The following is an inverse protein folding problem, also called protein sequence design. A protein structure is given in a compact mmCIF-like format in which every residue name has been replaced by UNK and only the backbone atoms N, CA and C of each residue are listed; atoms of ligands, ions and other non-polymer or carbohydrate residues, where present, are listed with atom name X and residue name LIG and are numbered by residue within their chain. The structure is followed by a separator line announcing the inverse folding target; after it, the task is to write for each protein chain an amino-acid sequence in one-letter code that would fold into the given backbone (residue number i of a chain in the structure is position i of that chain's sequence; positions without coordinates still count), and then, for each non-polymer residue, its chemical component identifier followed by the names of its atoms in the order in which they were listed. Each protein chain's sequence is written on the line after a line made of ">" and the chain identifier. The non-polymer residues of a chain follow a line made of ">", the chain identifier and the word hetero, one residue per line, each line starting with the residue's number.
data_IF_773108144596
#
_entry.id   IF_773108144596
#
_cell.length_a   1.000
_cell.length_b   1.000
_cell.length_c   1.000
_cell.angle_alpha   90.00
_cell.angle_beta   90.00
_cell.angle_gamma   90.00
#
_symmetry.space_group_name_H-M   'P 1'
#
loop_
_entity.id
_entity.type
_entity.pdbx_description
1 polymer ?
#
# COMPACT_ATOMS: atom_id res chain seq x y z
N UNK A 1 -1.92 36.51 -36.69
CA UNK A 1 -0.73 35.73 -36.07
C UNK A 1 -1.08 33.91 -35.96
N UNK A 2 -1.13 33.38 -36.62
CA UNK A 2 -1.45 31.74 -36.75
C UNK A 2 -0.84 31.29 -35.92
N UNK A 3 -0.70 30.70 -34.57
CA UNK A 3 0.39 30.30 -34.12
C UNK A 3 1.02 28.37 -34.75
N UNK A 4 2.20 28.22 -34.91
CA UNK A 4 2.35 27.31 -36.19
C UNK A 4 2.61 26.11 -35.56
N UNK A 5 2.29 25.43 -34.25
CA UNK A 5 2.67 24.31 -33.71
C UNK A 5 1.99 23.22 -34.75
N UNK A 6 2.96 23.07 -35.71
CA UNK A 6 3.45 21.81 -37.07
C UNK A 6 3.20 20.38 -36.49
N UNK A 7 2.35 19.09 -36.91
CA UNK A 7 2.27 17.83 -36.68
C UNK A 7 3.76 17.23 -35.78
N UNK A 8 5.13 17.82 -36.68
CA UNK A 8 6.86 18.24 -36.19
C UNK A 8 6.80 18.52 -34.99
N UNK A 9 6.18 19.43 -34.54
CA UNK A 9 6.53 20.01 -32.91
C UNK A 9 6.01 19.10 -32.01
N UNK A 10 5.01 18.24 -32.35
CA UNK A 10 4.50 17.13 -31.24
C UNK A 10 5.51 16.20 -31.37
N UNK A 11 5.97 15.58 -32.21
CA UNK A 11 6.76 14.52 -32.05
C UNK A 11 8.08 15.06 -31.47
N UNK A 12 8.86 15.98 -31.85
CA UNK A 12 9.79 16.63 -31.17
C UNK A 12 9.51 16.77 -29.34
N UNK A 13 8.62 17.35 -29.53
CA UNK A 13 8.01 17.46 -27.81
C UNK A 13 7.62 16.17 -27.08
N UNK A 14 7.57 14.79 -27.70
CA UNK A 14 7.30 13.93 -26.62
C UNK A 14 8.41 13.41 -27.08
N UNK A 15 9.32 13.29 -27.46
CA UNK A 15 10.80 12.83 -27.46
C UNK A 15 11.63 13.62 -26.44
N UNK A 16 10.99 15.21 -26.35
CA UNK A 16 11.94 15.63 -25.04
C UNK A 16 11.75 15.32 -23.67
N UNK A 17 10.16 14.94 -23.91
CA UNK A 17 9.87 14.53 -22.55
C UNK A 17 10.01 13.02 -22.21
N UNK A 18 10.01 11.77 -23.01
CA UNK A 18 10.60 10.64 -23.10
C UNK A 18 12.10 10.50 -22.49
N UNK A 19 13.23 11.38 -23.02
CA UNK A 19 14.71 11.91 -22.77
C UNK A 19 14.59 12.22 -21.63
N UNK A 20 13.62 13.31 -20.91
CA UNK A 20 13.98 14.09 -19.59
C UNK A 20 13.55 13.17 -18.52
N UNK A 21 12.56 11.96 -18.90
CA UNK A 21 11.72 11.06 -17.63
C UNK A 21 13.27 9.68 -17.83
N UNK A 22 13.75 9.32 -19.02
CA UNK A 22 15.19 8.14 -18.77
C UNK A 22 16.44 9.18 -18.30
N UNK A 23 16.78 10.26 -17.96
CA UNK A 23 17.55 11.28 -17.02
C UNK A 23 16.70 11.34 -15.68
N UNK A 24 15.97 11.48 -15.59
CA UNK A 24 15.74 11.14 -14.34
C UNK A 24 15.49 9.93 -13.95
N UNK A 25 14.69 8.99 -14.38
CA UNK A 25 14.87 7.46 -14.02
C UNK A 25 16.06 6.83 -13.87
N UNK A 26 16.88 7.21 -14.74
CA UNK A 26 18.45 7.01 -14.70
C UNK A 26 19.54 7.37 -13.44
N UNK A 27 18.49 8.18 -12.75
CA UNK A 27 19.20 8.54 -11.02
C UNK A 27 19.11 7.29 -10.62
N UNK A 28 18.73 6.63 -10.41
CA UNK A 28 18.16 5.53 -9.42
C UNK A 28 17.67 4.19 -10.07
N UNK A 29 18.12 3.50 -11.57
CA UNK A 29 18.10 2.58 -12.12
C UNK A 29 17.57 1.25 -11.42
N UNK A 30 17.40 1.05 -10.36
CA UNK A 30 17.10 0.01 -9.67
C UNK A 30 15.92 0.05 -9.48
N UNK A 31 15.40 1.69 -9.12
CA UNK A 31 13.66 1.61 -8.76
C UNK A 31 13.04 1.51 -9.67
N UNK A 32 13.24 1.64 -10.83
CA UNK A 32 12.65 2.48 -12.01
C UNK A 32 13.18 1.51 -13.45
N UNK A 33 13.31 0.41 -13.07
CA UNK A 33 13.28 -0.26 -14.30
C UNK A 33 12.49 -0.56 -15.63
N UNK A 34 11.25 -0.80 -14.64
CA UNK A 34 10.29 -0.80 -15.80
C UNK A 34 9.80 0.13 -16.60
N UNK A 35 10.07 1.43 -15.92
CA UNK A 35 10.15 3.15 -16.02
C UNK A 35 10.90 3.21 -17.29
N UNK A 36 12.20 2.63 -17.25
CA UNK A 36 13.34 2.87 -17.81
C UNK A 36 12.95 2.30 -19.33
N UNK A 37 12.38 1.02 -19.33
CA UNK A 37 12.26 0.08 -20.76
C UNK A 37 10.96 0.63 -21.30
N UNK A 38 9.72 1.09 -20.50
CA UNK A 38 9.07 1.72 -21.33
C UNK A 38 9.04 2.92 -21.95
N UNK A 39 10.28 3.95 -21.26
CA UNK A 39 10.75 5.08 -22.06
C UNK A 39 11.41 4.55 -23.30
N UNK A 40 12.32 3.74 -22.88
CA UNK A 40 13.21 3.59 -24.24
C UNK A 40 12.29 3.05 -25.33
N UNK A 41 11.34 2.12 -25.46
CA UNK A 41 10.22 1.64 -26.21
C UNK A 41 9.46 2.54 -27.13
N UNK A 42 9.38 3.73 -26.45
CA UNK A 42 8.47 5.16 -26.79
C UNK A 42 9.18 5.78 -27.46
N UNK A 43 10.75 6.03 -27.18
CA UNK A 43 11.43 6.66 -27.95
C UNK A 43 12.17 6.18 -29.34
N UNK A 44 11.86 4.78 -29.15
CA UNK A 44 12.33 3.42 -30.45
C UNK A 44 11.11 4.01 -31.76
N UNK A 45 10.05 4.62 -30.98
CA UNK A 45 8.47 4.37 -31.83
C UNK A 45 8.77 5.49 -32.34
N UNK A 46 9.17 6.57 -31.40
CA UNK A 46 9.45 8.17 -32.10
C UNK A 46 10.39 8.32 -33.12
N UNK A 47 11.45 7.06 -33.16
CA UNK A 47 12.08 7.13 -34.65
C UNK A 47 11.89 6.65 -35.19
N UNK A 48 11.12 5.54 -35.75
CA UNK A 48 10.35 4.82 -36.42
C UNK A 48 8.91 5.62 -36.65
N UNK A 49 8.61 6.49 -35.98
CA UNK A 49 7.34 7.39 -36.63
C UNK A 49 7.58 8.56 -37.63
N UNK A 50 7.09 8.65 -39.25
CA UNK A 50 7.23 9.15 -40.11
C UNK A 50 6.15 10.86 -40.02
N UNK A 51 5.30 10.27 -39.01
CA UNK A 51 4.58 11.70 -38.24
C UNK A 51 4.12 11.33 -36.86
N UNK A 52 2.81 12.13 -36.76
CA UNK A 52 2.25 12.44 -35.05
C UNK A 52 0.65 11.06 -35.44
N UNK A 53 0.61 10.54 -36.56
CA UNK A 53 -0.74 9.61 -37.06
C UNK A 53 0.18 8.36 -37.09
N UNK A 54 1.40 8.32 -37.19
CA UNK A 54 1.71 6.63 -37.41
C UNK A 54 2.27 6.75 -36.00
N UNK A 55 2.87 7.69 -35.52
CA UNK A 55 3.28 7.26 -33.76
C UNK A 55 1.88 6.71 -32.95
N UNK A 56 1.07 7.99 -33.11
CA UNK A 56 -0.32 7.59 -32.34
C UNK A 56 -1.26 5.83 -32.75
N UNK A 57 -0.61 5.40 -34.14
CA UNK A 57 -1.03 3.88 -34.32
C UNK A 57 0.03 3.37 -33.69
N UNK A 58 1.17 3.08 -34.02
CA UNK A 58 1.66 2.27 -33.12
C UNK A 58 1.88 2.17 -31.41
N UNK A 59 1.68 3.24 -30.80
CA UNK A 59 1.13 3.41 -29.78
C UNK A 59 -0.14 2.31 -29.26
N UNK A 60 -1.37 2.33 -30.02
CA UNK A 60 -2.55 1.47 -30.02
C UNK A 60 -2.46 0.08 -30.32
N UNK A 61 -1.45 0.01 -31.79
CA UNK A 61 -1.39 -1.57 -32.15
C UNK A 61 -0.35 -2.11 -30.98
N UNK A 62 0.74 -1.87 -30.51
CA UNK A 62 1.85 -2.25 -29.30
C UNK A 62 1.17 -2.76 -27.79
N UNK A 63 -0.08 -1.68 -28.39
CA UNK A 63 -0.48 -1.74 -26.43
C UNK A 63 -0.08 -0.72 -25.31
N UNK A 64 1.18 -0.11 -25.83
CA UNK A 64 2.20 0.78 -25.21
C UNK A 64 1.23 2.28 -24.34
N UNK A 65 0.20 2.21 -24.31
CA UNK A 65 -0.46 3.44 -23.39
C UNK A 65 -0.86 2.48 -22.07
N UNK A 66 -0.83 1.22 -22.27
CA UNK A 66 -1.33 0.11 -21.11
C UNK A 66 0.11 -0.16 -20.26
N UNK A 67 0.94 0.12 -21.17
CA UNK A 67 2.28 -0.02 -20.82
C UNK A 67 3.20 0.51 -19.73
N UNK A 68 2.90 2.06 -19.73
CA UNK A 68 2.89 3.19 -18.62
C UNK A 68 2.78 2.48 -17.25
N UNK A 69 1.31 2.51 -17.37
CA UNK A 69 0.50 2.64 -16.07
C UNK A 69 1.19 1.73 -15.66
N UNK A 70 1.15 0.23 -16.51
CA UNK A 70 1.74 -1.14 -15.83
C UNK A 70 3.62 -1.09 -15.63
N UNK A 71 3.96 -0.31 -15.97
CA UNK A 71 5.75 -0.08 -15.88
C UNK A 71 5.62 0.88 -14.43
N UNK A 72 4.56 1.76 -14.24
CA UNK A 72 4.63 2.52 -12.73
C UNK A 72 4.54 1.50 -11.35
N UNK A 73 2.94 0.91 -12.07
CA UNK A 73 2.55 0.19 -10.69
C UNK A 73 3.71 -1.01 -10.59
N UNK A 74 4.15 -1.68 -11.38
CA UNK A 74 5.01 -2.63 -11.15
C UNK A 74 6.15 -2.59 -10.58
N UNK A 75 6.91 -1.18 -10.90
CA UNK A 75 8.04 -0.63 -9.99
C UNK A 75 7.91 -0.55 -8.40
N UNK A 76 6.45 0.25 -8.32
CA UNK A 76 6.12 0.13 -7.23
C UNK A 76 6.10 -1.18 -6.08
N UNK A 77 5.48 -1.82 -6.98
CA UNK A 77 5.15 -3.32 -6.09
C UNK A 77 6.68 -4.15 -5.77
N UNK A 78 7.17 -3.97 -7.04
CA UNK A 78 8.33 -4.73 -6.80
C UNK A 78 9.58 -3.77 -5.88
N UNK A 79 9.61 -2.55 -5.78
CA UNK A 79 10.41 -2.20 -5.07
C UNK A 79 10.01 -2.43 -3.07
N UNK A 80 8.39 -2.67 -3.42
CA UNK A 80 7.42 -2.83 -1.88
C UNK A 80 7.79 -4.37 -1.14
N UNK A 81 7.88 -4.75 -2.44
CA UNK A 81 8.30 -6.35 -2.05
C UNK A 81 9.77 -6.52 -1.65
N UNK A 82 10.57 -5.92 -2.38
CA UNK A 82 11.96 -5.94 -1.78
C UNK A 82 12.23 -5.53 -0.12
N UNK A 83 11.29 -4.54 0.09
CA UNK A 83 11.08 -4.18 1.52
C UNK A 83 11.03 -5.06 2.18
N UNK A 84 9.44 -5.16 1.53
CA UNK A 84 8.82 -6.49 3.32
C UNK A 84 9.90 -7.62 3.36
N UNK A 85 10.24 -8.27 2.31
CA UNK A 85 11.55 -9.38 2.58
C UNK A 85 12.46 -8.83 3.27
N UNK A 86 13.12 -7.65 3.44
CA UNK A 86 14.65 -7.34 3.78
C UNK A 86 13.89 -6.61 5.15
N UNK A 87 12.92 -6.94 5.88
CA UNK A 87 11.99 -6.65 7.28
C UNK A 87 11.25 -8.40 7.28
N UNK A 88 11.45 -9.45 7.02
CA UNK A 88 11.32 -10.43 6.84
C UNK A 88 9.75 -10.61 7.10
N UNK A 89 9.06 -9.40 6.50
CA UNK A 89 7.51 -9.59 6.27
C UNK A 89 7.04 -10.31 4.89
N UNK A 90 6.99 -11.58 5.19
CA UNK A 90 7.06 -12.65 3.96
C UNK A 90 5.71 -12.94 3.22
N UNK A 91 4.56 -12.49 4.42
CA UNK A 91 2.54 -12.74 4.01
C UNK A 91 3.04 -11.09 2.92
N UNK A 92 3.69 -10.35 3.48
CA UNK A 92 3.38 -8.72 2.95
C UNK A 92 4.00 -8.86 1.23
N UNK A 93 5.08 -9.28 1.48
CA UNK A 93 6.15 -9.87 0.49
C UNK A 93 5.14 -10.99 -0.69
N UNK A 94 4.46 -11.84 -0.08
CA UNK A 94 4.02 -12.49 -1.15
C UNK A 94 2.80 -11.97 -2.23
N UNK A 95 1.81 -11.53 -1.21
CA UNK A 95 1.16 -10.41 -1.46
C UNK A 95 1.39 -9.31 -2.52
N UNK A 96 2.31 -8.96 -2.44
CA UNK A 96 2.49 -8.22 -3.54
C UNK A 96 3.48 -8.78 -4.80
N UNK A 97 3.88 -9.76 -4.65
CA UNK A 97 4.60 -10.70 -5.42
C UNK A 97 3.25 -11.18 -6.43
N UNK A 98 2.26 -11.35 -6.01
CA UNK A 98 1.26 -11.43 -6.66
C UNK A 98 0.71 -10.27 -7.18
N UNK A 99 0.19 -9.15 -6.49
CA UNK A 99 -0.18 -8.02 -7.18
C UNK A 99 0.79 -8.31 -8.61
N UNK A 100 2.04 -8.41 -8.46
CA UNK A 100 2.66 -8.31 -9.33
C UNK A 100 2.87 -9.11 -10.85
N UNK A 101 2.07 -10.28 -10.23
CA UNK A 101 1.51 -10.95 -11.58
C UNK A 101 0.31 -10.77 -12.20
N UNK A 102 -0.43 -10.00 -11.46
CA UNK A 102 -1.96 -10.11 -11.37
C UNK A 102 -1.38 -8.44 -12.80
N UNK A 103 -0.59 -7.69 -12.53
CA UNK A 103 -0.45 -6.26 -13.52
C UNK A 103 0.17 -7.01 -15.10
N UNK A 104 1.24 -8.00 -14.85
CA UNK A 104 1.15 -8.95 -16.07
C UNK A 104 0.74 -9.02 -16.92
N UNK A 105 -0.37 -9.97 -16.20
CA UNK A 105 -1.84 -10.47 -17.01
C UNK A 105 -3.03 -9.52 -17.72
N UNK A 106 -2.78 -8.15 -17.19
CA UNK A 106 -3.94 -7.30 -17.77
C UNK A 106 -3.41 -7.15 -19.17
N UNK A 107 -4.59 -7.04 -20.20
CA UNK A 107 -5.31 -6.48 -21.07
C UNK A 107 -5.32 -5.24 -21.50
N UNK A 108 -6.21 -4.24 -20.97
CA UNK A 108 -6.52 -3.05 -20.50
C UNK A 108 -6.36 -2.15 -19.34
N UNK A 109 -6.28 -1.07 -19.62
CA UNK A 109 -6.31 -0.25 -18.40
C UNK A 109 -7.59 -0.20 -17.58
N UNK A 110 -9.01 -0.70 -17.66
CA UNK A 110 -10.09 -0.78 -16.97
C UNK A 110 -9.63 -2.34 -16.38
N UNK A 111 -9.24 -3.63 -17.43
CA UNK A 111 -8.96 -5.00 -16.32
C UNK A 111 -7.90 -4.55 -15.37
N UNK A 112 -6.88 -3.70 -15.73
CA UNK A 112 -5.39 -3.30 -14.63
C UNK A 112 -6.45 -2.77 -13.31
N UNK A 113 -6.95 -1.67 -13.99
CA UNK A 113 -7.60 -1.17 -12.21
C UNK A 113 -8.27 -2.51 -11.35
N UNK A 114 -9.46 -3.01 -12.70
CA UNK A 114 -10.82 -3.75 -11.99
C UNK A 114 -10.09 -5.19 -11.02
N UNK A 115 -8.71 -5.84 -11.68
CA UNK A 115 -8.01 -6.75 -11.35
C UNK A 115 -7.83 -6.43 -9.88
N UNK A 116 -6.60 -5.52 -9.58
CA UNK A 116 -6.08 -4.18 -8.77
C UNK A 116 -7.11 -4.44 -7.43
N UNK A 117 -8.24 -4.03 -7.81
CA UNK A 117 -9.81 -3.59 -6.99
C UNK A 117 -9.84 -5.00 -6.16
N UNK A 118 -10.12 -5.85 -7.52
CA UNK A 118 -10.75 -6.96 -7.01
C UNK A 118 -9.63 -7.80 -6.00
N UNK A 119 -8.28 -8.02 -6.13
CA UNK A 119 -7.36 -8.38 -5.34
C UNK A 119 -7.22 -7.77 -3.73
N UNK A 120 -7.46 -6.46 -3.94
CA UNK A 120 -7.49 -5.65 -3.23
C UNK A 120 -8.75 -5.65 -1.95
N UNK A 121 -9.62 -5.89 -2.46
CA UNK A 121 -10.98 -6.47 -1.76
C UNK A 121 -11.17 -7.94 -1.55
N UNK A 122 -9.98 -8.83 -2.09
CA UNK A 122 -9.90 -10.05 -1.23
C UNK A 122 -8.74 -10.17 -0.63
N UNK A 123 -7.76 -9.53 -0.71
CA UNK A 123 -6.59 -8.98 0.35
C UNK A 123 -6.91 -8.40 1.60
N UNK A 124 -8.55 -7.92 1.59
CA UNK A 124 -8.94 -6.87 2.58
C UNK A 124 -8.75 -7.74 4.16
N UNK A 125 -8.47 -9.23 4.19
CA UNK A 125 -7.56 -9.47 5.20
C UNK A 125 -6.22 -8.85 5.77
N UNK A 126 -5.58 -8.49 4.79
CA UNK A 126 -4.56 -7.45 5.45
C UNK A 126 -4.83 -6.21 5.66
N UNK A 127 -6.29 -5.19 5.18
CA UNK A 127 -6.86 -4.37 5.80
C UNK A 127 -7.58 -4.30 6.83
N UNK A 128 -7.92 -5.58 7.07
CA UNK A 128 -8.57 -6.01 8.75
C UNK A 128 -7.50 -6.26 9.67
N UNK A 129 -5.89 -6.64 9.13
CA UNK A 129 -4.99 -7.09 10.24
C UNK A 129 -4.49 -5.40 10.77
N UNK A 130 -4.20 -4.28 9.51
CA UNK A 130 -3.92 -3.16 9.03
C UNK A 130 -4.67 -2.04 10.74
N UNK A 131 -6.12 -2.19 10.49
CA UNK A 131 -7.26 -1.83 11.03
C UNK A 131 -6.96 -1.96 12.95
N UNK A 132 -6.91 -2.92 12.94
CA UNK A 132 -6.83 -3.50 13.79
C UNK A 132 -5.47 -3.43 14.85
N UNK A 133 -4.45 -3.26 14.21
CA UNK A 133 -3.38 -2.38 14.38
C UNK A 133 -3.76 -1.36 14.52
N UNK A 134 -3.80 -0.76 14.34
CA UNK A 134 -4.08 0.97 14.67
C UNK A 134 -5.20 1.11 15.38
N UNK A 135 -5.86 0.59 16.09
CA UNK A 135 -6.97 0.62 17.20
C UNK A 135 -5.91 0.13 18.56
N UNK A 136 -5.31 -1.10 18.58
CA UNK A 136 -4.57 -1.65 19.21
C UNK A 136 -3.40 -0.58 20.10
N UNK A 137 -3.06 0.62 19.40
CA UNK A 137 -2.08 0.97 20.53
C UNK A 137 -2.63 1.94 21.05
N UNK A 138 -3.51 2.60 20.88
CA UNK A 138 -5.02 3.32 21.78
C UNK A 138 -5.82 3.05 22.64
N UNK A 139 -6.21 1.40 22.18
CA UNK A 139 -6.36 0.67 22.95
C UNK A 139 -5.73 0.67 24.55
N UNK A 140 -4.74 -0.21 24.16
CA UNK A 140 -3.73 -0.59 25.49
C UNK A 140 -3.24 0.75 25.88
N UNK A 141 -2.84 1.83 26.00
CA UNK A 141 -2.60 3.15 26.13
C UNK A 141 -3.91 3.55 26.97
N UNK A 142 -4.95 3.13 26.56
CA UNK A 142 -6.13 3.56 28.08
C UNK A 142 -7.02 2.32 28.63
N UNK A 143 -6.07 1.22 28.25
CA UNK A 143 -6.25 0.25 29.38
C UNK A 143 -5.24 0.44 30.45
N UNK A 144 -4.13 1.06 30.06
CA UNK A 144 -2.97 1.36 30.77
C UNK A 144 -3.30 2.49 32.20
N UNK A 145 -4.16 4.09 31.24
CA UNK A 145 -4.65 4.81 31.81
C UNK A 145 -5.63 3.94 32.76
N UNK A 146 -6.60 3.60 32.69
CA UNK A 146 -7.74 3.10 33.57
C UNK A 146 -7.03 2.02 34.91
N UNK A 147 -5.56 1.84 34.68
CA UNK A 147 -4.74 1.04 36.01
C UNK A 147 -4.13 2.46 36.82
N UNK A 148 -4.63 3.26 36.48
CA UNK A 148 -3.24 4.40 37.22
C UNK A 148 -4.33 5.76 37.42
N UNK A 149 -5.65 5.94 36.82
CA UNK A 149 -6.33 6.75 37.07
C UNK A 149 -7.49 6.78 38.28
N UNK A 150 -7.20 8.06 38.78
CA UNK A 150 -8.62 7.96 40.21
C UNK A 150 -10.11 7.25 39.73
N UNK A 151 -10.11 6.44 40.63
CA UNK A 151 -11.76 5.79 40.39
C UNK A 151 -12.78 6.48 40.66
N UNK A 152 -13.81 7.01 40.05
CA UNK A 152 -14.56 8.30 39.55
C UNK A 152 -14.40 9.42 39.40
N UNK A 153 -12.93 9.67 38.92
CA UNK A 153 -12.66 10.56 37.67
C UNK A 153 -13.16 11.04 36.39
N UNK A 154 -13.12 12.05 36.29
CA UNK A 154 -12.93 12.36 35.02
C UNK A 154 -12.28 11.35 33.58
N UNK A 155 -10.88 11.64 34.28
CA UNK A 155 -9.73 10.81 33.66
C UNK A 155 -10.10 9.05 33.37
N UNK A 156 -10.87 8.64 34.49
CA UNK A 156 -11.54 6.88 34.19
C UNK A 156 -11.94 6.85 33.22
N UNK A 157 -13.45 8.00 33.01
CA UNK A 157 -14.73 7.91 32.36
C UNK A 157 -13.98 8.06 30.98
N UNK A 158 -13.03 9.10 30.76
CA UNK A 158 -12.63 9.46 29.02
C UNK A 158 -11.54 8.26 28.72
N UNK A 159 -10.81 7.46 30.11
CA UNK A 159 -9.64 5.97 29.48
C UNK A 159 -10.58 5.30 29.38
N UNK A 160 -11.86 4.98 29.94
CA UNK A 160 -13.19 3.88 30.09
C UNK A 160 -13.54 3.98 28.42
N UNK A 161 -14.15 5.33 28.46
CA UNK A 161 -14.68 5.50 26.43
C UNK A 161 -14.18 5.13 25.73
N UNK A 162 -12.22 5.96 25.75
CA UNK A 162 -11.68 5.45 24.89
C UNK A 162 -11.34 4.10 24.99
N UNK A 163 -10.68 3.42 25.33
CA UNK A 163 -10.55 1.88 25.84
C UNK A 163 -11.94 1.33 24.95
N UNK A 164 -12.82 1.47 24.92
CA UNK A 164 -14.10 1.12 24.33
C UNK A 164 -14.45 1.22 23.00
N UNK A 165 -14.11 2.48 22.60
CA UNK A 165 -14.24 2.49 21.31
C UNK A 165 -13.53 1.69 20.36
N UNK A 166 -12.07 2.35 21.20
CA UNK A 166 -10.46 1.18 20.45
C UNK A 166 -10.81 0.11 20.30
N UNK A 167 -11.44 -0.90 21.51
CA UNK A 167 -11.80 -2.05 21.57
C UNK A 167 -12.65 -2.83 20.71
N UNK A 168 -13.99 -1.84 20.60
CA UNK A 168 -14.75 -2.05 19.08
C UNK A 168 -14.53 -2.02 18.15
N UNK A 169 -13.65 -1.41 17.19
CA UNK A 169 -12.75 -0.86 16.40
C UNK A 169 -12.32 -2.05 16.05
N UNK A 170 -11.26 -2.62 17.26
CA UNK A 170 -10.43 -3.75 16.92
C UNK A 170 -11.58 -5.09 16.94
N UNK A 171 -12.34 -5.31 17.37
CA UNK A 171 -13.72 -5.99 17.40
C UNK A 171 -14.15 -6.40 15.91
N UNK A 172 -14.53 -5.45 15.06
CA UNK A 172 -14.89 -5.25 13.92
C UNK A 172 -13.66 -5.41 12.69
N UNK A 173 -12.99 -5.07 13.50
CA UNK A 173 -11.46 -5.32 12.08
C UNK A 173 -10.93 -7.05 12.45
N UNK A 174 -10.86 -7.54 13.50
CA UNK A 174 -10.79 -8.50 14.04
C UNK A 174 -12.05 -9.39 14.70
N UNK A 175 -12.86 -10.12 14.28
CA UNK A 175 -13.76 -10.84 14.71
C UNK A 175 -13.70 -11.88 15.66
N UNK A 176 -12.12 -12.56 15.61
CA UNK A 176 -11.32 -13.53 16.28
C UNK A 176 -11.02 -12.78 17.16
N UNK A 177 -10.44 -11.33 17.51
CA UNK A 177 -9.27 -11.56 18.85
C UNK A 177 -9.80 -11.42 20.33
N UNK A 178 -8.98 -11.82 20.55
CA UNK A 178 -9.05 -12.15 22.29
C UNK A 178 -7.52 -11.69 23.24
N UNK A 179 -7.99 -11.95 24.25
CA UNK A 179 -6.59 -11.15 25.23
C UNK A 179 -5.34 -12.08 24.61
N UNK A 180 -5.18 -13.58 24.55
CA UNK A 180 -4.70 -14.60 24.27
C UNK A 180 -4.32 -14.19 23.02
N UNK A 181 -4.70 -14.07 21.99
CA UNK A 181 -4.12 -13.93 20.68
C UNK A 181 -3.62 -12.49 20.78
N UNK A 182 -3.65 -11.50 21.18
CA UNK A 182 -3.06 -10.17 21.64
C UNK A 182 -1.78 -10.59 22.08
N UNK A 183 -1.42 -11.26 23.06
CA UNK A 183 -0.95 -11.37 23.95
C UNK A 183 0.41 -12.59 23.15
N UNK A 184 -0.31 -13.44 22.46
CA UNK A 184 0.46 -14.57 21.80
C UNK A 184 0.60 -14.55 20.55
N UNK A 185 0.16 -13.47 20.00
CA UNK A 185 0.08 -13.54 18.10
C UNK A 185 1.45 -12.40 17.98
N UNK A 186 2.52 -12.72 17.36
CA UNK A 186 3.83 -11.83 17.23
C UNK A 186 3.20 -10.71 16.23
N UNK A 187 2.10 -10.54 15.46
CA UNK A 187 1.61 -9.17 14.47
C UNK A 187 1.36 -8.06 15.82
N UNK A 188 0.42 -8.34 16.84
CA UNK A 188 -0.12 -7.99 17.91
C UNK A 188 1.22 -7.55 18.95
N UNK A 189 1.71 -8.80 19.49
CA UNK A 189 2.95 -8.39 20.48
C UNK A 189 4.53 -7.93 20.20
N UNK A 190 4.23 -7.75 19.19
CA UNK A 190 5.63 -7.29 18.35
C UNK A 190 5.47 -5.56 18.50
N UNK A 191 4.25 -4.81 18.52
CA UNK A 191 3.90 -3.65 18.69
C UNK A 191 3.56 -2.70 20.20
N UNK A 192 3.80 -4.14 20.78
CA UNK A 192 3.25 -3.76 21.99
C UNK A 192 4.61 -2.93 23.08
N UNK A 193 5.23 -2.51 23.92
CA UNK A 193 5.87 -1.52 24.78
C UNK A 193 6.23 -2.14 26.03
N UNK A 194 4.81 -3.21 25.93
CA UNK A 194 4.96 -4.03 28.03
C UNK A 194 5.32 -4.92 27.52
N UNK A 195 6.22 -5.57 28.76
CA UNK A 195 6.37 -6.98 29.01
C UNK A 195 5.82 -7.79 29.23
N UNK A 196 5.74 -9.32 29.78
CA UNK A 196 4.69 -10.28 29.79
C UNK A 196 4.35 -9.96 31.43
N UNK A 197 5.10 -9.52 32.27
CA UNK A 197 4.17 -8.94 34.10
C UNK A 197 3.43 -8.13 33.49
N UNK A 198 3.55 -6.90 32.78
CA UNK A 198 3.04 -5.79 32.93
C UNK A 198 1.48 -6.40 31.93
N UNK A 199 2.20 -6.90 31.22
CA UNK A 199 0.69 -7.75 30.37
C UNK A 199 -0.24 -8.42 31.46
N UNK A 200 0.52 -8.88 32.39
CA UNK A 200 -0.57 -9.84 33.29
C UNK A 200 -1.25 -8.92 34.21
N UNK A 201 -0.99 -7.76 34.26
CA UNK A 201 -1.45 -6.94 35.14
C UNK A 201 -2.83 -6.02 33.79
N UNK A 202 -1.88 -6.02 32.98
CA UNK A 202 -3.04 -5.16 32.05
C UNK A 202 -4.29 -6.31 31.57
N UNK A 203 -4.07 -7.63 31.42
CA UNK A 203 -4.70 -8.40 31.49
C UNK A 203 -6.17 -8.60 32.24
N UNK A 204 -5.77 -8.20 33.66
CA UNK A 204 -6.45 -8.40 35.09
C UNK A 204 -8.35 -7.18 34.70
N UNK A 205 -7.28 -5.95 34.35
CA UNK A 205 -7.88 -4.62 34.02
C UNK A 205 -9.16 -4.97 32.54
N UNK A 206 -8.42 -5.94 31.61
CA UNK A 206 -9.05 -6.30 30.65
C UNK A 206 -10.34 -6.59 30.56
N UNK A 207 -10.18 -7.85 31.63
CA UNK A 207 -11.10 -8.68 31.93
C UNK A 207 -12.09 -7.61 33.10
N UNK A 208 -12.10 -7.13 33.55
CA UNK A 208 -12.71 -6.19 34.53
C UNK A 208 -13.24 -5.69 33.68
N UNK A 209 -13.20 -4.83 32.63
CA UNK A 209 -13.65 -3.56 31.79
C UNK A 209 -14.33 -4.26 30.45
N UNK A 210 -14.53 -5.43 29.68
CA UNK A 210 -14.84 -6.31 28.95
C UNK A 210 -15.96 -7.29 29.42
N UNK A 211 -16.00 -7.65 30.67
CA UNK A 211 -16.99 -8.53 31.36
C UNK A 211 -17.76 -7.90 32.53
N UNK A 212 -17.35 -6.52 33.00
CA UNK A 212 -18.21 -5.87 33.72
C UNK A 212 -19.47 -4.61 33.55
#
# INVERSE_FOLDING_TARGET
>A
MRDGSGPADDLRMQRRYFQARLERFGRRPELHRALIADCHSYLEMLEEAGSPGDFMRMVRQSGNMLSMAKAEVSDRYRNRAAVYRALGQERKQAEDMRRLELIGSAGTHAELYAVLEEFEGEASAGFEEDRAMNALGPMMEALFSLCTDPPGSGSEELSLSTFREYWRQMREADPGVTWERISGCDAYRDRLIFDDRQMGILEKRFREVVNG
#
